data_IF_836664882078
#
_entry.id   IF_836664882078
#
_cell.length_a   1.000
_cell.length_b   1.000
_cell.length_c   1.000
_cell.angle_alpha   90.00
_cell.angle_beta   90.00
_cell.angle_gamma   90.00
#
_symmetry.space_group_name_H-M   'P 1'
#
loop_
_entity.id
_entity.type
_entity.pdbx_description
1 polymer ?
#
# COMPACT_ATOMS: atom_id res chain seq x y z
N UNK A 1 -33.34 -18.82 6.31
CA UNK A 1 -32.10 -19.08 5.65
C UNK A 1 -31.05 -19.07 7.13
N UNK A 2 -29.50 -20.44 6.43
CA UNK A 2 -28.77 -20.48 7.47
C UNK A 2 -27.85 -20.53 6.48
N UNK A 3 -26.49 -19.50 6.65
CA UNK A 3 -25.53 -19.53 6.11
C UNK A 3 -24.16 -19.62 6.61
N UNK A 4 -23.07 -20.35 5.92
CA UNK A 4 -21.54 -20.43 6.20
C UNK A 4 -20.78 -19.97 5.73
N UNK A 5 -19.96 -18.75 6.54
CA UNK A 5 -19.36 -17.70 5.95
C UNK A 5 -17.77 -18.63 6.40
N UNK A 6 -16.78 -19.12 5.56
CA UNK A 6 -15.71 -19.49 5.69
C UNK A 6 -14.54 -17.96 6.13
N UNK A 7 -13.65 -17.70 6.76
CA UNK A 7 -12.88 -16.36 7.18
C UNK A 7 -13.43 -15.68 7.61
N UNK A 8 -12.94 -14.87 8.81
CA UNK A 8 -13.17 -13.74 9.47
C UNK A 8 -12.80 -12.47 9.26
N UNK A 9 -11.62 -12.45 8.05
CA UNK A 9 -11.13 -10.78 7.71
C UNK A 9 -12.53 -10.16 6.89
N UNK A 10 -12.25 -9.09 6.70
CA UNK A 10 -13.17 -7.81 6.35
C UNK A 10 -14.00 -8.29 5.30
N UNK A 11 -13.92 -9.35 4.20
CA UNK A 11 -14.75 -9.77 3.23
C UNK A 11 -15.82 -10.82 4.24
N UNK A 12 -15.26 -12.00 4.99
CA UNK A 12 -16.32 -12.39 5.70
C UNK A 12 -17.11 -11.55 6.44
N UNK A 13 -16.28 -11.11 7.59
CA UNK A 13 -17.57 -9.98 8.23
C UNK A 13 -18.40 -9.07 8.23
N UNK A 14 -18.11 -8.66 6.87
CA UNK A 14 -18.66 -7.72 6.39
C UNK A 14 -20.31 -8.43 5.56
N UNK A 15 -19.80 -9.36 4.73
CA UNK A 15 -20.88 -10.46 4.51
C UNK A 15 -22.19 -11.12 5.32
N UNK A 16 -21.35 -11.33 6.45
CA UNK A 16 -21.97 -12.48 7.76
C UNK A 16 -22.79 -11.27 8.35
N UNK A 17 -22.15 -10.07 8.60
CA UNK A 17 -22.82 -9.04 9.09
C UNK A 17 -24.60 -8.72 7.90
N UNK A 18 -24.02 -8.27 6.93
CA UNK A 18 -25.03 -7.68 6.18
C UNK A 18 -26.51 -9.01 5.95
N UNK A 19 -26.06 -10.52 5.83
CA UNK A 19 -26.36 -11.74 6.12
C UNK A 19 -27.66 -11.40 7.29
N UNK A 20 -26.76 -11.10 8.17
CA UNK A 20 -27.69 -11.12 9.37
C UNK A 20 -28.30 -10.64 9.93
N UNK A 21 -27.93 -8.79 9.48
CA UNK A 21 -28.96 -7.61 9.76
C UNK A 21 -30.11 -7.83 8.46
N UNK A 22 -29.97 -9.02 7.48
CA UNK A 22 -31.16 -9.46 6.84
C UNK A 22 -32.50 -10.35 7.41
N UNK A 23 -31.98 -11.00 8.57
CA UNK A 23 -32.75 -11.68 9.38
C UNK A 23 -32.13 -13.12 9.35
N UNK A 24 -31.05 -13.47 8.95
CA UNK A 24 -30.30 -14.87 8.50
C UNK A 24 -29.51 -15.41 9.56
N UNK A 25 -29.86 -16.98 10.08
CA UNK A 25 -28.94 -17.40 10.69
C UNK A 25 -27.29 -17.39 9.87
N UNK A 26 -26.44 -16.81 10.84
CA UNK A 26 -25.29 -16.98 9.93
C UNK A 26 -24.05 -17.68 10.91
N UNK A 27 -23.30 -18.70 10.37
CA UNK A 27 -22.33 -19.20 11.62
C UNK A 27 -20.68 -19.06 10.53
N UNK A 28 -20.00 -18.32 11.14
CA UNK A 28 -18.80 -17.59 10.70
C UNK A 28 -17.68 -18.69 10.74
N UNK A 29 -16.74 -18.93 10.51
CA UNK A 29 -15.14 -20.35 10.67
C UNK A 29 -14.75 -19.28 10.23
N UNK A 30 -13.50 -19.63 10.97
CA UNK A 30 -11.94 -19.15 10.87
C UNK A 30 -11.11 -20.67 10.86
N UNK A 31 -9.85 -20.53 10.40
CA UNK A 31 -8.98 -21.77 10.82
C UNK A 31 -7.78 -20.79 11.85
N UNK A 32 -8.16 -19.39 11.96
CA UNK A 32 -7.14 -18.89 12.92
C UNK A 32 -7.76 -18.67 14.31
N UNK A 33 -7.20 -19.00 15.38
CA UNK A 33 -7.91 -18.50 16.66
C UNK A 33 -8.17 -17.04 16.75
N UNK A 34 -8.31 -16.51 15.74
CA UNK A 34 -9.03 -15.02 15.91
C UNK A 34 -9.53 -14.34 15.16
N UNK A 35 -10.22 -13.16 14.78
CA UNK A 35 -11.09 -12.93 13.90
C UNK A 35 -10.40 -11.65 13.24
N UNK A 36 -10.89 -10.98 12.29
CA UNK A 36 -10.44 -9.96 11.92
C UNK A 36 -9.30 -10.50 10.17
N UNK A 37 -8.79 -11.59 10.19
CA UNK A 37 -7.85 -12.24 9.25
C UNK A 37 -6.36 -11.49 9.62
N UNK A 38 -6.04 -11.08 8.43
CA UNK A 38 -4.65 -10.29 8.42
C UNK A 38 -4.81 -8.55 9.54
N UNK A 39 -5.58 -7.92 9.29
CA UNK A 39 -6.40 -6.58 10.03
C UNK A 39 -6.08 -7.20 11.46
N UNK A 40 -6.12 -8.43 12.26
CA UNK A 40 -6.13 -8.59 13.29
C UNK A 40 -5.05 -7.91 14.14
N UNK A 41 -5.40 -7.16 15.48
CA UNK A 41 -4.18 -6.93 16.36
C UNK A 41 -4.53 -7.24 17.79
N UNK A 42 -3.41 -7.24 18.42
CA UNK A 42 -3.38 -7.86 19.69
C UNK A 42 -2.45 -6.86 20.41
N UNK A 43 -2.48 -6.87 21.76
CA UNK A 43 -1.94 -6.27 23.04
C UNK A 43 -0.61 -7.47 23.00
N UNK A 44 0.15 -6.26 22.78
CA UNK A 44 2.17 -6.80 23.24
C UNK A 44 1.86 -7.34 24.62
N UNK A 45 2.20 -8.46 25.50
CA UNK A 45 2.03 -8.63 26.62
C UNK A 45 2.67 -7.88 27.72
N UNK A 46 4.23 -7.75 27.43
CA UNK A 46 5.31 -7.31 28.40
C UNK A 46 5.07 -5.18 28.33
N UNK A 47 4.58 -5.19 26.65
CA UNK A 47 4.89 -3.59 26.84
C UNK A 47 3.15 -2.38 26.86
N UNK A 48 2.05 -3.67 26.49
CA UNK A 48 0.80 -3.11 26.55
C UNK A 48 0.42 -2.80 25.03
N UNK A 49 1.30 -2.63 24.22
CA UNK A 49 1.50 -1.63 23.17
C UNK A 49 0.63 -2.47 22.17
N UNK A 50 -0.33 -1.90 21.16
CA UNK A 50 -1.12 -2.46 20.57
C UNK A 50 -0.51 -2.39 19.04
N UNK A 51 -0.66 -3.77 18.78
CA UNK A 51 0.22 -4.30 17.88
C UNK A 51 -0.83 -5.00 16.62
N UNK A 52 -0.07 -5.05 15.23
CA UNK A 52 -0.53 -5.25 14.02
C UNK A 52 0.29 -6.59 13.94
N UNK A 53 -0.36 -8.04 14.35
CA UNK A 53 0.07 -9.10 14.11
C UNK A 53 0.40 -9.28 12.44
N UNK A 54 0.16 -9.39 12.00
CA UNK A 54 0.55 -9.65 10.56
C UNK A 54 1.36 -8.55 9.41
N UNK A 55 1.65 -7.33 10.29
CA UNK A 55 1.89 -5.98 9.27
C UNK A 55 0.95 -4.91 9.43
N UNK A 56 1.39 -3.79 9.04
CA UNK A 56 0.94 -2.51 9.31
C UNK A 56 -0.25 -2.32 8.47
N UNK A 57 -1.63 -2.55 8.94
CA UNK A 57 -2.57 -1.76 8.16
C UNK A 57 -3.10 -0.54 8.52
N UNK A 58 -3.13 0.40 7.76
CA UNK A 58 -3.83 1.63 7.91
C UNK A 58 -4.46 1.79 7.07
N UNK A 59 -5.92 2.20 7.57
CA UNK A 59 -6.81 2.11 6.65
C UNK A 59 -6.96 3.32 5.89
N UNK A 60 -7.39 3.55 4.73
CA UNK A 60 -7.45 4.71 3.86
C UNK A 60 -8.22 4.52 2.65
N UNK A 61 -8.89 5.00 2.50
CA UNK A 61 -10.03 5.17 1.24
C UNK A 61 -10.73 6.24 0.75
N UNK A 62 -10.72 6.30 -1.02
CA UNK A 62 -11.61 7.54 -1.23
C UNK A 62 -12.88 7.39 -1.68
N UNK A 63 -13.36 5.85 -1.31
CA UNK A 63 -14.41 5.36 -1.53
C UNK A 63 -15.75 6.36 0.10
N UNK A 64 -16.08 7.01 -0.63
CA UNK A 64 -17.43 7.72 0.47
C UNK A 64 -18.19 6.80 1.07
N UNK A 65 -18.85 6.01 0.60
CA UNK A 65 -19.87 4.75 0.85
C UNK A 65 -19.23 3.61 1.79
N UNK A 66 -18.08 3.48 1.66
CA UNK A 66 -17.09 2.02 2.52
C UNK A 66 -16.30 3.18 3.55
N UNK A 67 -15.94 4.72 3.65
CA UNK A 67 -15.75 5.42 4.95
C UNK A 67 -17.37 5.54 5.86
N UNK A 68 -18.18 6.01 5.57
CA UNK A 68 -19.41 5.78 5.82
C UNK A 68 -20.04 4.90 6.69
N UNK A 69 -19.78 3.41 6.01
CA UNK A 69 -19.96 2.13 6.24
C UNK A 69 -19.39 2.05 7.67
N UNK A 70 -17.63 2.05 7.48
CA UNK A 70 -16.76 1.54 8.30
C UNK A 70 -16.80 1.95 9.84
N UNK A 71 -17.49 3.84 9.65
CA UNK A 71 -17.63 4.52 11.01
C UNK A 71 -18.80 4.31 11.72
N UNK A 72 -19.73 3.36 11.06
CA UNK A 72 -20.61 2.79 12.32
C UNK A 72 -20.41 1.79 13.21
N UNK A 73 -19.06 1.38 12.80
CA UNK A 73 -18.57 0.03 13.73
C UNK A 73 -17.14 0.66 14.74
N UNK A 74 -16.86 1.68 14.33
CA UNK A 74 -15.57 1.78 15.33
C UNK A 74 -15.51 3.42 14.90
N UNK A 75 -14.19 4.20 15.63
CA UNK A 75 -13.73 5.52 15.39
C UNK A 75 -12.97 5.86 14.82
N UNK A 76 -12.18 6.18 13.73
CA UNK A 76 -11.04 6.28 13.41
C UNK A 76 -10.12 7.59 14.19
N UNK A 77 -9.01 7.68 13.94
CA UNK A 77 -8.15 8.61 14.47
C UNK A 77 -7.49 9.06 13.20
N UNK A 78 -7.74 10.54 12.88
CA UNK A 78 -6.83 10.87 11.96
C UNK A 78 -5.53 10.97 12.04
N UNK A 79 -4.91 9.68 11.02
CA UNK A 79 -3.51 9.83 10.72
C UNK A 79 -3.22 9.63 9.14
N UNK A 80 -2.19 10.29 9.23
CA UNK A 80 -1.49 10.38 7.79
C UNK A 80 -0.24 9.27 7.77
N UNK A 81 -0.12 8.22 7.62
CA UNK A 81 0.62 7.60 7.30
C UNK A 81 2.18 8.36 6.61
N UNK A 82 3.63 8.82 6.95
CA UNK A 82 4.72 8.81 6.15
C UNK A 82 5.53 8.19 6.10
N UNK A 83 6.15 7.10 4.83
CA UNK A 83 6.61 6.09 4.73
C UNK A 83 8.72 6.88 4.58
N UNK A 84 9.35 6.33 4.77
CA UNK A 84 10.89 6.73 4.95
C UNK A 84 11.43 5.48 3.95
N UNK A 85 12.33 6.04 3.43
CA UNK A 85 13.04 4.67 2.25
C UNK A 85 14.77 5.38 2.41
N UNK A 86 15.51 4.43 3.18
CA UNK A 86 16.91 4.62 3.28
C UNK A 86 17.55 4.25 1.61
N UNK A 87 18.36 4.95 1.78
CA UNK A 87 19.16 4.76 -0.07
C UNK A 87 20.56 5.75 0.38
N UNK A 88 20.78 4.53 -0.39
CA UNK A 88 22.65 5.62 -0.46
C UNK A 88 23.22 6.17 1.00
N UNK A 89 22.59 5.76 2.26
CA UNK A 89 22.98 6.55 4.07
C UNK A 89 21.97 7.19 4.09
N UNK A 90 21.11 7.27 3.02
CA UNK A 90 20.30 9.31 3.61
C UNK A 90 19.17 8.56 3.54
N UNK A 91 18.00 9.42 4.48
CA UNK A 91 17.03 9.26 4.40
C UNK A 91 15.86 9.84 3.73
N UNK A 92 15.16 9.54 2.32
CA UNK A 92 13.94 9.72 1.65
C UNK A 92 12.81 9.51 2.19
N UNK A 93 11.71 10.85 1.64
CA UNK A 93 10.57 10.14 1.41
C UNK A 93 9.96 9.79 0.43
N UNK A 94 8.44 8.64 0.83
CA UNK A 94 7.82 8.22 -0.10
C UNK A 94 6.55 8.42 0.16
N UNK A 95 5.74 8.65 -1.22
CA UNK A 95 6.37 8.36 -2.29
C UNK A 95 7.37 8.90 -2.84
N UNK A 96 7.85 9.49 -4.02
CA UNK A 96 8.48 10.23 -4.82
C UNK A 96 8.20 11.31 -5.09
N UNK A 97 8.31 12.30 -4.19
CA UNK A 97 7.66 14.12 -4.85
C UNK A 97 8.78 14.57 -4.87
N UNK A 98 8.49 15.59 -5.18
CA UNK A 98 9.16 17.60 -5.34
C UNK A 98 10.23 17.43 -4.04
N UNK A 99 10.44 16.92 -2.56
CA UNK A 99 11.27 16.84 -1.97
C UNK A 99 12.27 16.00 -1.76
N UNK A 100 11.56 14.70 -2.92
CA UNK A 100 12.39 13.55 -2.46
C UNK A 100 13.59 13.39 -3.94
N UNK A 101 13.10 14.52 -4.72
CA UNK A 101 13.71 14.83 -6.62
C UNK A 101 14.95 15.38 -5.95
N UNK A 102 14.63 16.89 -5.43
CA UNK A 102 15.24 17.86 -4.75
C UNK A 102 16.47 17.26 -3.87
N UNK A 103 16.29 16.26 -3.13
CA UNK A 103 17.26 15.99 -1.87
C UNK A 103 17.84 14.64 -2.53
N UNK A 104 17.51 14.04 -3.96
CA UNK A 104 18.23 13.01 -4.55
C UNK A 104 19.24 13.35 -5.27
N UNK A 105 18.88 14.42 -6.03
CA UNK A 105 19.85 15.16 -7.19
C UNK A 105 20.64 16.11 -6.87
N UNK A 106 20.39 16.71 -5.64
CA UNK A 106 21.02 18.11 -4.73
C UNK A 106 20.59 19.30 -5.44
N UNK A 107 19.19 19.03 -5.72
CA UNK A 107 18.57 20.29 -6.63
C UNK A 107 17.46 21.06 -5.56
N UNK A 108 17.46 22.46 -6.11
CA UNK A 108 15.93 23.57 -5.37
C UNK A 108 14.91 23.57 -6.29
N UNK A 109 14.59 22.39 -7.34
CA UNK A 109 13.54 22.61 -8.21
C UNK A 109 11.79 23.25 -7.69
N UNK A 110 11.53 24.46 -8.75
CA UNK A 110 9.89 24.34 -8.31
C UNK A 110 9.51 22.83 -9.18
N UNK A 111 8.07 22.65 -9.06
CA UNK A 111 7.41 21.99 -9.58
C UNK A 111 7.14 21.68 -10.88
N UNK A 112 6.96 22.59 -11.72
CA UNK A 112 7.72 22.50 -12.99
C UNK A 112 8.94 22.34 -14.14
N UNK A 113 9.93 22.56 -12.97
CA UNK A 113 11.46 22.39 -13.56
C UNK A 113 11.60 20.81 -12.79
N UNK A 114 11.44 20.28 -11.79
CA UNK A 114 10.98 18.94 -11.54
C UNK A 114 10.40 18.03 -12.45
N UNK A 115 9.19 18.50 -12.79
CA UNK A 115 8.72 17.77 -13.72
C UNK A 115 9.59 17.60 -15.03
N UNK A 116 9.84 18.54 -16.03
CA UNK A 116 10.71 18.35 -16.80
C UNK A 116 11.60 17.74 -16.94
N UNK A 117 12.57 17.77 -15.67
CA UNK A 117 14.11 17.31 -15.50
C UNK A 117 13.38 15.57 -15.05
N UNK A 118 12.33 14.99 -14.98
CA UNK A 118 12.21 13.85 -14.26
C UNK A 118 11.71 12.92 -16.08
N UNK A 119 11.08 13.63 -16.55
CA UNK A 119 10.71 13.68 -18.22
C UNK A 119 11.61 13.62 -18.72
N UNK A 120 13.19 14.05 -18.48
CA UNK A 120 14.43 13.64 -19.04
C UNK A 120 15.05 12.85 -19.21
N UNK A 121 14.62 11.73 -18.16
CA UNK A 121 15.32 10.68 -17.06
C UNK A 121 14.48 9.88 -17.42
N UNK A 122 13.35 9.72 -17.47
CA UNK A 122 12.23 8.78 -18.20
C UNK A 122 12.19 8.16 -19.61
N UNK A 123 12.73 7.10 -19.53
CA UNK A 123 13.06 6.19 -20.93
C UNK A 123 11.59 6.25 -21.74
N UNK A 124 11.50 6.86 -22.64
CA UNK A 124 10.41 7.09 -23.29
C UNK A 124 10.27 6.10 -24.63
N UNK A 125 11.39 5.12 -24.60
CA UNK A 125 10.93 4.01 -25.58
C UNK A 125 10.18 3.54 -25.84
N UNK A 126 9.99 2.78 -23.94
CA UNK A 126 8.49 2.29 -23.25
C UNK A 126 7.13 2.64 -23.23
N UNK A 127 6.37 2.65 -24.19
CA UNK A 127 5.11 2.95 -24.91
C UNK A 127 4.49 2.34 -23.99
N UNK A 128 4.11 1.35 -23.96
CA UNK A 128 3.58 0.10 -23.36
C UNK A 128 4.09 -0.91 -22.48
N UNK A 129 4.66 -0.65 -21.41
CA UNK A 129 5.14 -0.94 -20.37
C UNK A 129 4.66 -2.16 -19.45
N UNK A 130 4.71 -3.97 -19.94
CA UNK A 130 4.59 -4.89 -19.51
C UNK A 130 4.68 -5.01 -18.28
N UNK A 131 6.04 -5.18 -17.71
CA UNK A 131 6.20 -4.92 -16.37
C UNK A 131 6.56 -4.03 -15.35
N UNK A 132 6.45 -4.48 -13.93
CA UNK A 132 6.75 -3.31 -13.10
C UNK A 132 8.46 -2.21 -13.29
N UNK A 133 9.14 -3.35 -13.44
CA UNK A 133 10.13 -2.77 -13.95
C UNK A 133 10.30 -1.56 -15.11
N UNK A 134 9.69 -1.90 -16.33
CA UNK A 134 9.25 -1.22 -17.32
C UNK A 134 8.50 0.38 -16.94
N UNK A 135 7.37 -0.05 -16.56
CA UNK A 135 6.47 1.01 -16.11
C UNK A 135 7.36 2.18 -15.06
N UNK A 136 8.09 1.44 -14.01
CA UNK A 136 9.41 2.72 -13.18
C UNK A 136 10.04 3.20 -14.02
N UNK A 137 10.58 2.20 -14.45
CA UNK A 137 11.63 3.11 -15.89
C UNK A 137 11.10 4.34 -16.97
N UNK A 138 9.54 4.12 -17.37
CA UNK A 138 8.92 4.92 -18.03
C UNK A 138 8.82 6.02 -17.59
N UNK A 139 8.52 6.08 -16.23
CA UNK A 139 7.90 6.94 -15.44
C UNK A 139 8.95 7.83 -14.78
N UNK A 140 9.58 7.61 -14.09
CA UNK A 140 10.57 7.94 -12.92
C UNK A 140 12.39 8.02 -13.32
N UNK A 141 12.32 7.16 -14.73
CA UNK A 141 13.83 7.02 -15.16
C UNK A 141 14.52 5.79 -14.28
N UNK A 142 15.99 5.64 -14.71
CA UNK A 142 16.70 4.72 -13.87
C UNK A 142 17.21 4.77 -12.74
N UNK A 143 17.32 6.50 -12.09
CA UNK A 143 18.45 6.91 -11.46
C UNK A 143 17.42 6.62 -9.69
N UNK A 144 15.99 6.51 -10.16
CA UNK A 144 14.99 6.68 -9.02
C UNK A 144 14.81 5.45 -8.83
N UNK A 145 14.29 5.00 -10.54
CA UNK A 145 14.33 3.07 -9.95
C UNK A 145 14.63 2.37 -9.34
N UNK A 146 15.96 2.19 -9.44
CA UNK A 146 17.55 1.72 -8.82
C UNK A 146 17.29 2.11 -7.22
N UNK A 147 17.41 3.26 -7.10
CA UNK A 147 17.59 3.62 -6.02
C UNK A 147 16.64 3.03 -4.67
N UNK A 148 15.33 3.18 -5.12
CA UNK A 148 13.72 2.87 -4.45
C UNK A 148 13.43 1.54 -4.43
N UNK A 149 13.25 1.41 -5.56
CA UNK A 149 12.26 0.10 -6.24
C UNK A 149 13.03 -1.05 -6.49
N UNK A 150 14.35 -0.93 -7.21
CA UNK A 150 14.78 -2.43 -7.67
C UNK A 150 15.20 -3.69 -6.89
N UNK A 151 16.03 -2.87 -5.31
CA UNK A 151 16.49 -3.70 -4.45
C UNK A 151 15.24 -4.08 -3.29
N UNK A 152 13.84 -3.01 -3.14
CA UNK A 152 12.68 -3.39 -2.30
C UNK A 152 11.85 -4.53 -3.08
N UNK A 153 11.94 -4.53 -4.32
CA UNK A 153 11.06 -5.56 -4.98
C UNK A 153 11.10 -6.96 -4.92
N UNK A 154 13.22 -7.14 -5.85
CA UNK A 154 13.60 -8.09 -5.61
C UNK A 154 13.25 -9.37 -4.11
N UNK A 155 13.28 -8.24 -2.61
CA UNK A 155 13.39 -8.18 -1.29
C UNK A 155 12.14 -9.11 -1.20
N UNK A 156 11.35 -8.19 -1.48
CA UNK A 156 9.72 -8.37 -1.10
C UNK A 156 9.00 -9.46 -1.65
N UNK A 157 9.38 -10.06 -3.12
CA UNK A 157 8.64 -11.02 -4.10
C UNK A 157 9.88 -12.17 -4.22
N UNK A 158 11.00 -11.92 -3.91
CA UNK A 158 11.91 -13.38 -4.05
C UNK A 158 12.25 -13.21 -5.80
N UNK A 159 11.68 -12.40 -6.51
CA UNK A 159 11.46 -12.54 -7.87
C UNK A 159 12.46 -11.09 -8.80
N UNK A 160 12.72 -10.98 -9.99
CA UNK A 160 12.76 -9.68 -10.63
C UNK A 160 11.81 -9.04 -10.86
N UNK A 161 12.14 -7.89 -11.09
CA UNK A 161 11.10 -6.96 -11.49
C UNK A 161 10.67 -7.41 -12.38
N UNK A 162 11.92 -6.87 -13.75
CA UNK A 162 11.33 -7.93 -15.03
C UNK A 162 9.76 -8.97 -15.09
N UNK A 163 9.75 -9.70 -13.75
CA UNK A 163 9.07 -10.91 -13.58
C UNK A 163 7.02 -10.49 -12.94
N UNK A 164 7.96 -9.43 -12.19
CA UNK A 164 6.66 -9.14 -11.77
C UNK A 164 5.81 -8.12 -12.82
N UNK A 165 4.22 -8.41 -12.99
CA UNK A 165 2.86 -7.58 -13.52
C UNK A 165 3.33 -6.43 -13.32
N UNK A 166 2.63 -5.69 -14.36
CA UNK A 166 2.45 -3.72 -13.85
C UNK A 166 1.15 -3.35 -13.06
N UNK A 167 0.68 -4.20 -12.94
CA UNK A 167 -0.25 -4.71 -11.77
C UNK A 167 0.00 -4.41 -10.35
N UNK A 168 0.82 -5.04 -10.13
CA UNK A 168 1.86 -4.19 -8.51
C UNK A 168 2.32 -3.54 -8.41
N UNK A 169 1.95 -2.49 -9.32
CA UNK A 169 2.04 -0.96 -9.34
C UNK A 169 1.36 0.17 -8.65
N UNK A 170 -0.20 -0.32 -8.34
CA UNK A 170 -1.10 0.24 -7.58
C UNK A 170 -0.07 0.38 -5.87
N UNK A 171 0.54 0.74 -6.08
CA UNK A 171 1.62 1.04 -4.61
C UNK A 171 2.14 2.12 -5.34
N UNK A 172 2.26 3.09 -6.57
CA UNK A 172 2.77 4.14 -6.71
C UNK A 172 1.95 5.43 -7.16
N UNK A 173 0.44 4.75 -7.75
CA UNK A 173 -0.86 6.46 -7.86
C UNK A 173 -0.99 6.75 -7.17
N UNK A 174 0.24 7.36 -5.79
CA UNK A 174 -0.19 8.27 -5.04
C UNK A 174 0.91 9.35 -4.87
N UNK A 175 1.90 9.41 -6.14
CA UNK A 175 3.11 9.49 -6.10
C UNK A 175 3.81 10.66 -7.35
N UNK A 176 2.58 10.77 -8.37
CA UNK A 176 2.61 12.17 -9.49
C UNK A 176 1.45 13.40 -9.09
#
# INVERSE_FOLDING_TARGET
MTFCVVGAGFSGAVIARHLAESGHEVVVVDERPHIGGNCYTERDSETGVMVHKYGPHIFHTSDERTWTYIQKFGTFIPYVNRVKAISRAHVYTLPVNLLTINQFFGTTMGPKEARAFIEKKADKSLHNPRSFEEQALSMIGEDLYRAFFYGYTRKQWGARAHTASCIHSQAFTLAL
#
